data_IF_332477035266
#
_entry.id   IF_332477035266
#
_cell.length_a   1.000
_cell.length_b   1.000
_cell.length_c   1.000
_cell.angle_alpha   90.00
_cell.angle_beta   90.00
_cell.angle_gamma   90.00
#
_symmetry.space_group_name_H-M   'P 1'
#
loop_
_entity.id
_entity.type
_entity.pdbx_description
1 polymer ?
#
# COMPACT_ATOMS: atom_id res chain seq x y z
N UNK A 1 -34.46 -6.98 20.69
CA UNK A 1 -33.09 -6.52 21.44
C UNK A 1 -31.91 -7.24 20.95
N UNK A 2 -32.40 -8.56 20.58
CA UNK A 2 -31.19 -9.81 20.10
C UNK A 2 -30.63 -9.36 18.62
N UNK A 3 -32.06 -9.17 17.47
CA UNK A 3 -31.33 -8.54 16.46
C UNK A 3 -30.64 -7.53 16.34
N UNK A 4 -31.29 -6.08 17.05
CA UNK A 4 -30.22 -5.47 17.28
C UNK A 4 -28.53 -4.90 17.83
N UNK A 5 -29.00 -5.90 18.43
CA UNK A 5 -27.38 -6.29 18.88
C UNK A 5 -26.46 -7.19 17.86
N UNK A 6 -26.97 -7.91 17.17
CA UNK A 6 -26.68 -8.50 16.45
C UNK A 6 -26.57 -7.72 14.84
N UNK A 7 -26.92 -6.68 14.62
CA UNK A 7 -26.72 -5.41 13.78
C UNK A 7 -25.99 -4.75 13.56
N UNK A 8 -25.69 -4.55 14.98
CA UNK A 8 -24.61 -3.39 15.99
C UNK A 8 -23.10 -4.36 15.92
N UNK A 9 -23.35 -5.73 15.96
CA UNK A 9 -22.21 -6.76 16.02
C UNK A 9 -21.80 -6.68 14.28
N UNK A 10 -22.30 -6.08 13.34
CA UNK A 10 -22.77 -6.51 11.97
C UNK A 10 -21.43 -5.42 11.12
N UNK A 11 -21.96 -4.35 11.51
CA UNK A 11 -21.68 -3.11 11.38
C UNK A 11 -20.60 -2.28 12.42
N UNK A 12 -19.59 -2.53 12.82
CA UNK A 12 -18.70 -2.16 14.64
C UNK A 12 -17.93 -1.00 13.77
N UNK A 13 -17.13 -1.45 12.45
CA UNK A 13 -16.84 -0.49 12.10
C UNK A 13 -16.74 0.67 11.20
N UNK A 14 -17.65 0.91 10.83
CA UNK A 14 -18.97 1.70 10.22
C UNK A 14 -19.28 2.68 10.95
N UNK A 15 -19.74 2.78 11.72
CA UNK A 15 -20.49 3.25 13.08
C UNK A 15 -19.00 4.21 13.85
N UNK A 16 -17.81 3.43 13.80
CA UNK A 16 -16.99 4.21 14.21
C UNK A 16 -16.56 5.15 13.73
N UNK A 17 -16.12 4.86 12.07
CA UNK A 17 -15.72 6.04 11.33
C UNK A 17 -16.37 7.22 11.00
N UNK A 18 -17.97 6.88 11.35
CA UNK A 18 -18.82 8.17 11.32
C UNK A 18 -18.77 9.16 12.46
N UNK A 19 -18.22 8.65 13.58
CA UNK A 19 -18.33 9.08 14.81
C UNK A 19 -16.86 9.58 15.06
N UNK A 20 -16.13 9.52 14.23
CA UNK A 20 -14.65 10.05 14.70
C UNK A 20 -14.66 11.46 14.38
N UNK A 21 -13.75 11.99 15.13
CA UNK A 21 -14.12 14.12 14.84
C UNK A 21 -12.74 14.02 14.12
N UNK A 22 -12.44 13.93 12.72
CA UNK A 22 -11.56 14.20 11.88
C UNK A 22 -10.81 14.87 11.66
N UNK A 23 -10.05 15.80 12.07
CA UNK A 23 -8.96 17.15 12.49
C UNK A 23 -8.10 17.28 11.37
N UNK A 24 -7.58 18.30 10.87
CA UNK A 24 -6.32 18.47 10.54
C UNK A 24 -5.16 18.25 11.60
N UNK A 25 -5.15 17.63 12.90
CA UNK A 25 -4.38 17.73 14.12
C UNK A 25 -4.62 16.08 14.38
N UNK A 26 -5.92 15.54 14.28
CA UNK A 26 -6.11 14.19 14.51
C UNK A 26 -6.85 14.00 13.58
N UNK A 27 -6.66 12.80 12.45
CA UNK A 27 -7.60 11.80 11.03
C UNK A 27 -6.99 11.00 11.15
N UNK A 28 -6.34 10.05 12.45
CA UNK A 28 -5.82 8.76 12.26
C UNK A 28 -7.14 7.78 12.28
N UNK A 29 -6.98 7.01 11.59
CA UNK A 29 -8.30 5.59 11.82
C UNK A 29 -7.54 4.19 12.29
N UNK A 30 -8.42 3.90 12.93
CA UNK A 30 -7.49 2.21 13.54
C UNK A 30 -7.35 1.29 12.43
N UNK A 31 -6.54 0.79 12.39
CA UNK A 31 -5.76 -0.54 11.72
C UNK A 31 -6.65 -2.06 12.87
N UNK A 32 -6.79 -2.93 11.44
CA UNK A 32 -7.06 -4.34 12.75
C UNK A 32 -6.31 -5.05 13.63
N UNK A 33 -5.00 -4.82 13.38
CA UNK A 33 -3.86 -5.09 13.94
C UNK A 33 -2.88 -4.29 15.57
N UNK A 34 -4.38 -3.25 15.78
CA UNK A 34 -3.91 -2.21 16.81
C UNK A 34 -3.21 -0.93 16.06
N UNK A 35 -2.52 -0.74 15.35
CA UNK A 35 -1.89 0.36 14.56
C UNK A 35 -2.92 1.50 13.97
N UNK A 36 -2.67 2.53 13.36
CA UNK A 36 -3.51 3.50 12.84
C UNK A 36 -3.22 4.05 11.69
N UNK A 37 -3.36 4.23 11.06
CA UNK A 37 -3.58 4.76 9.63
C UNK A 37 -3.75 6.59 9.41
N UNK A 38 -3.07 7.43 9.39
CA UNK A 38 -3.65 8.77 8.76
C UNK A 38 -4.45 8.47 7.43
N UNK A 39 -5.67 9.62 7.28
CA UNK A 39 -6.86 9.24 6.76
C UNK A 39 -6.35 9.53 5.55
N UNK A 40 -5.91 10.56 5.25
CA UNK A 40 -5.25 11.32 4.07
C UNK A 40 -3.78 10.87 4.33
N UNK A 41 -2.93 11.17 2.65
CA UNK A 41 -1.97 11.01 3.00
C UNK A 41 -1.36 10.80 1.10
N UNK A 42 -0.31 11.25 1.06
CA UNK A 42 0.51 11.96 0.14
C UNK A 42 1.30 11.29 -0.94
N UNK A 43 0.58 10.63 -2.08
CA UNK A 43 1.29 9.37 -2.84
C UNK A 43 2.35 10.18 -3.85
N UNK A 44 3.74 9.23 -3.88
CA UNK A 44 4.52 9.72 -4.44
C UNK A 44 4.97 9.53 -5.55
N UNK A 45 4.48 8.82 -6.58
CA UNK A 45 4.14 8.20 -7.96
C UNK A 45 4.36 9.50 -8.95
N UNK A 46 5.75 9.83 -9.46
CA UNK A 46 6.00 10.73 -10.49
C UNK A 46 6.37 9.71 -11.27
N UNK A 47 6.26 10.25 -12.69
CA UNK A 47 6.93 9.51 -14.25
C UNK A 47 8.43 9.89 -13.94
N UNK A 48 9.42 8.67 -14.13
CA UNK A 48 11.01 8.91 -13.70
C UNK A 48 11.88 9.03 -15.00
N UNK A 49 10.53 9.10 -15.86
CA UNK A 49 12.01 9.55 -17.02
C UNK A 49 10.92 11.22 -17.52
N UNK A 50 10.26 11.99 -16.93
CA UNK A 50 9.77 13.47 -17.09
C UNK A 50 9.67 13.97 -15.64
N UNK A 51 10.19 13.54 -14.64
CA UNK A 51 9.52 14.11 -13.22
C UNK A 51 11.30 14.66 -12.85
N UNK A 52 11.22 16.15 -12.68
CA UNK A 52 12.36 16.41 -12.37
C UNK A 52 13.46 15.31 -10.77
N UNK A 53 14.35 15.09 -10.88
CA UNK A 53 14.61 15.16 -9.62
C UNK A 53 15.02 15.86 -8.51
N UNK A 54 14.38 15.28 -7.22
CA UNK A 54 14.49 16.24 -5.63
C UNK A 54 12.46 16.80 -5.94
N UNK A 55 11.89 16.27 -7.10
CA UNK A 55 10.37 17.04 -7.39
C UNK A 55 9.97 15.94 -5.79
N UNK A 56 10.13 14.69 -5.61
CA UNK A 56 9.57 14.06 -4.81
C UNK A 56 9.86 14.96 -3.00
N UNK A 57 11.24 14.57 -2.70
CA UNK A 57 11.92 15.55 -1.42
C UNK A 57 11.18 16.78 -1.49
N UNK A 58 11.13 17.66 -2.67
CA UNK A 58 10.43 18.96 -2.09
C UNK A 58 8.91 19.03 -1.55
N UNK A 59 8.50 18.09 -2.14
CA UNK A 59 6.96 17.73 -2.20
C UNK A 59 6.40 17.05 -1.08
N UNK A 60 7.40 16.20 -0.45
CA UNK A 60 7.29 15.61 1.07
C UNK A 60 7.52 16.32 2.05
N UNK A 61 8.89 17.55 1.80
CA UNK A 61 8.76 18.12 2.99
C UNK A 61 7.73 19.77 2.94
N UNK A 62 6.97 19.81 2.06
CA UNK A 62 6.22 20.91 2.16
C UNK A 62 4.78 20.20 2.55
N UNK A 63 4.63 18.66 2.29
CA UNK A 63 3.42 17.97 2.80
C UNK A 63 3.79 18.08 4.16
N UNK A 64 4.43 17.76 4.64
CA UNK A 64 5.22 17.18 6.09
C UNK A 64 4.87 18.77 6.80
N UNK A 65 5.32 19.93 6.31
CA UNK A 65 4.28 21.14 6.56
C UNK A 65 3.04 22.08 6.83
N UNK A 66 2.81 21.08 5.87
CA UNK A 66 1.02 21.30 5.70
C UNK A 66 0.63 20.47 6.74
N UNK A 67 0.57 19.62 6.74
CA UNK A 67 0.61 18.47 7.79
C UNK A 67 0.13 17.03 7.69
N UNK A 68 0.56 16.81 6.68
CA UNK A 68 0.49 15.36 6.09
C UNK A 68 1.55 14.72 7.10
N UNK A 69 0.44 13.42 7.76
CA UNK A 69 1.61 12.70 8.22
C UNK A 69 1.81 11.32 7.69
N UNK A 70 0.88 11.35 6.58
CA UNK A 70 1.35 9.47 5.59
C UNK A 70 1.71 9.65 4.31
N UNK A 71 2.96 8.78 3.75
CA UNK A 71 2.90 8.81 2.88
C UNK A 71 3.55 7.61 1.84
N UNK A 72 2.77 7.83 0.59
CA UNK A 72 2.47 6.30 0.32
C UNK A 72 3.66 6.26 -1.27
N UNK A 73 4.61 5.52 -1.17
CA UNK A 73 5.63 5.42 -2.05
C UNK A 73 5.87 3.97 -2.85
N UNK A 74 6.89 3.69 -3.29
CA UNK A 74 6.92 2.26 -3.87
C UNK A 74 8.86 2.04 -4.37
N UNK A 75 9.15 1.28 -4.18
CA UNK A 75 10.22 0.75 -4.83
C UNK A 75 10.45 1.32 -6.40
N UNK A 76 10.02 0.82 -7.11
CA UNK A 76 9.66 1.10 -8.46
C UNK A 76 9.17 2.41 -9.14
N UNK A 77 8.97 3.58 -8.09
CA UNK A 77 8.63 4.94 -8.27
C UNK A 77 10.32 5.52 -8.35
N UNK A 78 11.34 4.56 -7.89
CA UNK A 78 12.35 5.22 -8.16
C UNK A 78 13.03 6.54 -7.40
N UNK A 79 12.11 6.98 -6.37
CA UNK A 79 12.42 8.40 -5.52
C UNK A 79 12.41 7.73 -4.42
N UNK A 80 12.32 6.32 -3.62
CA UNK A 80 12.21 6.17 -2.26
C UNK A 80 13.36 6.99 -1.61
N UNK A 81 14.96 7.40 -2.03
CA UNK A 81 15.84 8.01 -1.59
C UNK A 81 14.89 9.56 -1.02
N UNK A 82 14.45 10.37 -2.26
CA UNK A 82 14.04 11.32 -2.15
C UNK A 82 13.10 11.53 -0.82
N UNK A 83 12.22 10.92 -0.82
CA UNK A 83 11.22 10.81 0.18
C UNK A 83 11.42 10.29 1.76
N UNK A 84 12.67 9.29 1.85
CA UNK A 84 13.65 9.57 3.09
C UNK A 84 14.17 10.19 3.47
N UNK A 85 14.95 11.07 2.47
CA UNK A 85 16.01 12.57 2.72
C UNK A 85 14.94 13.63 3.40
N UNK A 86 13.73 13.62 2.33
CA UNK A 86 12.62 14.83 3.31
C UNK A 86 12.27 14.43 4.42
N UNK A 87 11.64 13.08 5.03
CA UNK A 87 11.61 12.89 6.57
C UNK A 87 12.59 12.65 7.14
N UNK A 88 13.70 12.24 7.02
CA UNK A 88 14.42 12.31 8.05
C UNK A 88 15.22 13.78 8.48
N UNK A 89 15.57 14.43 7.19
CA UNK A 89 15.60 16.30 7.69
C UNK A 89 14.17 16.50 8.62
N UNK A 90 12.89 16.50 8.23
CA UNK A 90 11.78 16.85 9.02
C UNK A 90 12.11 16.60 10.57
N UNK A 91 12.54 14.94 10.53
CA UNK A 91 12.47 14.49 12.41
C UNK A 91 14.04 15.86 12.38
N UNK A 92 15.18 15.61 11.90
CA UNK A 92 16.41 16.40 12.28
C UNK A 92 15.91 17.92 12.96
N UNK A 93 15.26 18.43 12.43
CA UNK A 93 14.98 19.69 12.36
C UNK A 93 13.72 19.99 13.65
N UNK A 94 13.26 19.01 14.11
CA UNK A 94 12.52 18.90 15.09
C UNK A 94 10.89 19.18 14.32
N UNK A 95 10.47 19.54 13.54
CA UNK A 95 9.02 19.59 12.64
C UNK A 95 8.46 18.38 13.07
N UNK A 96 9.05 17.14 12.88
CA UNK A 96 7.76 15.94 13.46
C UNK A 96 8.91 14.73 14.40
N UNK A 97 8.29 13.53 15.06
CA UNK A 97 8.95 12.75 15.22
C UNK A 97 8.70 11.43 14.21
N UNK A 98 9.61 10.70 14.37
CA UNK A 98 9.37 8.90 13.69
C UNK A 98 7.99 8.69 13.87
N UNK A 99 7.78 8.46 15.02
CA UNK A 99 6.54 7.89 15.43
C UNK A 99 5.35 8.46 14.73
N UNK A 100 5.33 9.82 14.59
CA UNK A 100 4.43 10.88 13.68
C UNK A 100 4.30 10.43 12.35
N UNK A 101 5.14 9.95 11.47
CA UNK A 101 5.27 9.67 10.23
C UNK A 101 4.74 8.12 10.22
N UNK A 102 3.70 8.50 9.01
CA UNK A 102 3.50 6.56 8.31
C UNK A 102 4.01 7.03 7.27
N UNK A 103 4.49 5.46 6.74
CA UNK A 103 5.19 5.66 5.38
C UNK A 103 4.44 3.87 4.95
N UNK A 104 3.89 3.93 3.71
CA UNK A 104 3.63 2.87 2.96
C UNK A 104 4.54 2.73 1.91
N UNK A 105 5.21 1.26 2.21
CA UNK A 105 5.89 0.98 1.50
C UNK A 105 5.68 -0.45 0.83
N UNK A 106 6.31 -0.85 -0.83
CA UNK A 106 5.48 -2.24 -1.57
C UNK A 106 6.42 -3.04 -2.10
N UNK A 107 6.08 -4.40 -1.84
CA UNK A 107 6.34 -5.52 -2.31
C UNK A 107 6.43 -5.64 -3.81
N UNK A 108 7.50 -5.54 -5.29
CA UNK A 108 7.22 -5.06 -6.43
C UNK A 108 6.89 -6.81 -6.54
N UNK A 109 6.55 -6.79 -8.17
CA UNK A 109 6.08 -8.56 -8.66
C UNK A 109 7.45 -9.00 -8.63
N UNK A 110 8.54 -8.49 -8.75
CA UNK A 110 9.59 -10.05 -9.65
C UNK A 110 10.22 -9.87 -7.70
N UNK A 111 9.68 -9.85 -6.30
CA UNK A 111 10.28 -9.74 -5.31
C UNK A 111 9.02 -11.05 -4.33
N UNK A 112 8.05 -11.85 -5.21
CA UNK A 112 7.11 -12.65 -4.75
C UNK A 112 7.69 -14.01 -4.20
N UNK A 113 9.14 -14.51 -4.78
CA UNK A 113 9.19 -15.60 -3.96
C UNK A 113 9.78 -15.54 -2.53
N UNK A 114 9.46 -16.02 -1.65
CA UNK A 114 9.42 -15.94 -0.15
C UNK A 114 10.91 -15.31 0.48
N UNK A 115 11.96 -16.19 -0.29
CA UNK A 115 13.49 -15.86 -0.07
C UNK A 115 13.88 -14.34 -0.06
N UNK A 116 13.46 -13.78 -1.19
CA UNK A 116 13.03 -12.49 -2.13
C UNK A 116 12.60 -11.23 -0.99
N UNK A 117 11.40 -11.42 -0.29
CA UNK A 117 10.59 -10.46 0.41
C UNK A 117 11.23 -9.83 1.10
N UNK A 118 11.89 -10.01 2.32
CA UNK A 118 13.09 -9.41 3.36
C UNK A 118 14.03 -8.90 2.56
N UNK A 119 14.76 -9.52 1.84
CA UNK A 119 15.76 -8.43 1.20
C UNK A 119 15.40 -7.02 0.78
N UNK A 120 13.81 -7.79 -0.25
CA UNK A 120 13.24 -6.70 -0.73
C UNK A 120 13.06 -5.30 0.18
N UNK A 121 12.42 -5.68 1.04
CA UNK A 121 12.30 -4.98 2.22
C UNK A 121 13.39 -4.12 2.94
N UNK A 122 14.16 -5.16 3.02
CA UNK A 122 15.99 -4.25 3.62
C UNK A 122 16.26 -3.03 2.56
N UNK A 123 15.81 -3.24 1.30
CA UNK A 123 16.69 -2.73 0.19
C UNK A 123 15.51 -0.96 0.28
N UNK A 124 14.30 -1.15 0.59
CA UNK A 124 13.55 -0.08 0.69
C UNK A 124 13.94 0.37 2.30
N UNK A 125 14.45 -0.19 3.28
CA UNK A 125 14.89 0.40 4.54
C UNK A 125 16.04 0.72 4.43
N UNK A 126 16.92 0.46 3.88
CA UNK A 126 18.22 0.76 3.59
C UNK A 126 17.91 2.34 2.57
N UNK A 127 17.37 2.27 1.71
CA UNK A 127 17.04 3.44 0.86
C UNK A 127 16.34 4.34 1.48
N UNK A 128 15.49 4.29 2.47
CA UNK A 128 14.36 5.28 3.28
C UNK A 128 15.35 6.09 4.10
N UNK A 129 16.78 5.31 4.31
CA UNK A 129 17.25 5.04 6.18
C UNK A 129 16.34 5.15 7.27
N UNK A 130 15.55 4.09 7.04
CA UNK A 130 14.75 4.25 8.27
C UNK A 130 14.82 2.65 8.68
N UNK A 131 14.66 2.25 10.24
CA UNK A 131 14.52 1.56 10.73
C UNK A 131 13.34 0.70 11.15
N UNK A 132 12.38 0.96 10.62
CA UNK A 132 11.05 0.27 9.69
C UNK A 132 9.98 1.30 9.31
N UNK A 133 9.36 0.29 8.62
CA UNK A 133 8.01 1.02 7.99
C UNK A 133 6.74 0.68 8.63
N UNK A 134 6.00 1.52 8.33
CA UNK A 134 4.67 1.72 8.88
C UNK A 134 3.35 0.54 8.56
N UNK A 135 3.79 0.62 7.27
CA UNK A 135 2.84 -0.38 6.13
C UNK A 135 3.72 -1.25 4.89
N UNK A 136 4.14 -2.31 4.80
CA UNK A 136 4.38 -2.99 3.73
C UNK A 136 3.26 -3.70 3.08
N UNK A 137 3.29 -3.71 1.98
CA UNK A 137 1.82 -4.02 0.72
C UNK A 137 2.55 -4.76 -0.04
N UNK A 138 1.92 -6.39 -0.53
CA UNK A 138 1.81 -6.83 -1.45
C UNK A 138 1.54 -5.77 -2.45
N UNK A 139 2.48 -5.20 -4.33
CA UNK A 139 2.14 -4.40 -4.52
C UNK A 139 0.89 -4.43 -6.01
N UNK A 140 1.19 -5.99 -6.29
CA UNK A 140 -0.39 -6.47 -7.34
C UNK A 140 0.10 -8.24 -6.73
N UNK A 141 -1.15 -8.90 -6.81
CA UNK A 141 -1.15 -10.44 -6.70
C UNK A 141 -0.56 -11.34 -8.03
N UNK A 142 0.17 -10.38 -9.18
CA UNK A 142 0.56 -11.45 -9.56
C UNK A 142 2.34 -10.83 -9.69
N UNK A 143 2.96 -11.93 -9.96
CA UNK A 143 4.59 -12.20 -9.97
C UNK A 143 4.91 -12.21 -11.42
N UNK A 144 6.04 -11.39 -11.43
CA UNK A 144 7.19 -11.28 -12.41
C UNK A 144 8.45 -12.34 -12.32
N UNK A 145 9.35 -12.35 -13.32
CA UNK A 145 9.99 -13.30 -13.38
C UNK A 145 11.00 -12.16 -12.46
N UNK A 146 11.59 -13.28 -11.33
CA UNK A 146 12.74 -12.90 -10.27
C UNK A 146 13.90 -12.10 -11.15
N UNK A 147 14.73 -11.13 -10.72
CA UNK A 147 16.04 -10.44 -11.32
C UNK A 147 15.32 -8.84 -10.98
N UNK A 148 16.80 -8.38 -11.57
CA UNK A 148 17.09 -6.72 -11.36
C UNK A 148 15.96 -6.23 -12.40
N UNK A 149 15.48 -6.59 -13.36
CA UNK A 149 14.67 -5.82 -14.36
C UNK A 149 13.05 -6.00 -13.45
N UNK A 150 12.80 -4.41 -12.81
CA UNK A 150 11.42 -5.08 -13.01
C UNK A 150 10.23 -4.81 -13.82
N UNK A 151 10.21 -4.74 -14.93
CA UNK A 151 9.48 -5.28 -15.57
C UNK A 151 9.98 -5.85 -16.75
N UNK A 152 10.19 -6.99 -16.50
CA UNK A 152 11.27 -8.51 -17.83
C UNK A 152 10.18 -8.60 -18.61
N UNK A 153 10.50 -8.55 -19.89
CA UNK A 153 9.95 -8.50 -21.42
C UNK A 153 11.03 -10.01 -21.84
N UNK A 154 10.01 -10.55 -23.03
CA UNK A 154 10.75 -11.53 -23.61
C UNK A 154 11.23 -10.70 -25.17
N UNK A 155 11.57 -11.33 -25.64
CA UNK A 155 12.27 -10.88 -27.31
C UNK A 155 11.04 -10.57 -28.23
N UNK A 156 10.17 -10.64 -27.74
CA UNK A 156 8.39 -10.26 -28.55
C UNK A 156 7.74 -8.89 -27.81
N UNK A 157 8.62 -8.39 -26.60
CA UNK A 157 8.29 -7.73 -25.90
C UNK A 157 7.02 -7.91 -24.62
N UNK A 158 6.75 -9.06 -24.40
CA UNK A 158 5.72 -9.90 -23.85
C UNK A 158 6.29 -9.74 -22.20
N UNK A 159 5.23 -9.44 -21.25
CA UNK A 159 5.66 -9.93 -20.13
C UNK A 159 6.00 -11.10 -19.95
N UNK A 160 7.40 -10.99 -18.75
CA UNK A 160 7.94 -12.57 -18.12
C UNK A 160 6.98 -13.03 -16.97
N UNK A 161 5.93 -13.69 -16.49
CA UNK A 161 5.39 -14.17 -15.43
C UNK A 161 5.86 -15.47 -14.36
N UNK A 162 5.98 -15.27 -13.90
CA UNK A 162 6.54 -16.17 -12.67
C UNK A 162 5.27 -16.64 -11.95
N UNK A 163 4.71 -18.36 -11.32
CA UNK A 163 4.40 -18.81 -10.52
C UNK A 163 4.20 -18.12 -9.30
N UNK A 164 3.21 -17.74 -8.59
CA UNK A 164 3.21 -17.08 -7.07
C UNK A 164 2.39 -17.77 -6.27
N UNK A 165 2.91 -18.39 -4.93
CA UNK A 165 2.15 -18.48 -4.20
C UNK A 165 2.05 -17.77 -3.14
N UNK A 166 1.06 -16.62 -3.28
CA UNK A 166 0.23 -15.79 -2.59
C UNK A 166 0.04 -15.77 -0.91
N UNK A 167 0.12 -17.16 -0.42
CA UNK A 167 0.03 -17.43 1.00
C UNK A 167 1.74 -17.83 1.18
N UNK A 168 2.53 -18.50 0.53
CA UNK A 168 4.33 -18.67 0.93
C UNK A 168 4.54 -16.91 0.80
N UNK A 169 4.39 -15.88 0.08
CA UNK A 169 5.06 -14.75 -0.05
C UNK A 169 4.04 -14.19 1.68
N UNK A 170 3.06 -14.04 1.71
CA UNK A 170 2.86 -13.57 2.90
C UNK A 170 3.25 -14.33 4.56
N UNK A 171 3.26 -15.40 4.02
CA UNK A 171 4.60 -15.64 5.30
C UNK A 171 5.68 -15.25 5.51
N UNK A 172 6.49 -15.07 4.72
CA UNK A 172 7.31 -13.97 4.69
C UNK A 172 7.27 -12.76 5.16
N UNK A 173 6.56 -11.85 4.40
CA UNK A 173 5.72 -10.80 4.72
C UNK A 173 5.53 -10.84 6.92
N UNK A 174 4.90 -12.26 7.07
CA UNK A 174 4.70 -12.21 8.54
C UNK A 174 5.78 -11.88 9.37
N UNK A 175 6.66 -12.65 8.65
CA UNK A 175 8.07 -12.88 9.20
C UNK A 175 8.89 -11.39 9.47
N UNK A 176 8.73 -10.80 8.41
CA UNK A 176 8.78 -9.12 8.70
C UNK A 176 8.60 -8.48 9.71
N UNK A 177 7.37 -8.51 10.05
CA UNK A 177 6.56 -7.88 10.82
C UNK A 177 7.02 -8.51 12.39
N UNK A 178 7.55 -10.02 12.21
CA UNK A 178 7.60 -10.49 13.32
C UNK A 178 9.23 -9.84 14.05
N UNK A 179 10.13 -10.11 12.80
CA UNK A 179 11.16 -9.34 12.95
C UNK A 179 11.08 -7.34 13.32
N UNK A 180 10.18 -6.44 13.39
CA UNK A 180 10.02 -5.40 13.64
C UNK A 180 10.55 -4.92 12.55
N UNK A 181 10.69 -5.53 11.34
CA UNK A 181 11.12 -4.20 10.21
C UNK A 181 10.07 -3.76 9.95
N UNK A 182 8.84 -3.62 9.67
CA UNK A 182 7.08 -3.57 9.33
C UNK A 182 6.22 -3.59 10.70
N UNK A 183 5.48 -2.38 10.79
CA UNK A 183 4.71 -2.30 11.87
C UNK A 183 3.37 -2.87 11.35
N UNK A 184 2.40 -2.80 10.15
CA UNK A 184 1.38 -3.40 9.69
C UNK A 184 1.70 -3.69 8.28
N UNK A 185 0.78 -4.87 7.76
CA UNK A 185 0.87 -5.57 6.61
C UNK A 185 -0.42 -5.41 5.95
N UNK A 186 -0.23 -5.29 4.62
CA UNK A 186 -1.31 -5.17 3.74
C UNK A 186 -1.18 -5.28 2.19
N UNK A 187 -2.06 -5.49 1.39
CA UNK A 187 -1.84 -5.73 -0.08
C UNK A 187 -2.71 -4.81 -1.16
N UNK A 188 -2.20 -4.60 -2.59
CA UNK A 188 -2.73 -4.23 -3.28
C UNK A 188 -2.98 -4.28 -4.64
N UNK A 189 -4.22 -3.79 -5.12
CA UNK A 189 -5.05 -4.58 -6.60
C UNK A 189 -5.50 -5.53 -6.12
N UNK A 190 -5.87 -6.54 -5.04
CA UNK A 190 -5.90 -7.54 -4.66
C UNK A 190 -8.04 -7.67 -4.48
N UNK A 191 -8.01 -8.52 -5.50
CA UNK A 191 -9.56 -9.07 -5.80
C UNK A 191 -10.07 -9.92 -4.38
N UNK A 192 -11.74 -10.01 -4.40
CA UNK A 192 -11.83 -10.89 -3.16
C UNK A 192 -11.49 -12.05 -3.02
N UNK A 193 -11.40 -13.15 -4.30
CA UNK A 193 -11.03 -14.38 -4.25
C UNK A 193 -9.46 -14.23 -3.60
N UNK A 194 -8.55 -13.19 -3.62
CA UNK A 194 -7.58 -13.34 -3.87
C UNK A 194 -7.82 -12.89 -1.97
N UNK A 195 -8.03 -12.00 -1.56
CA UNK A 195 -8.34 -11.65 0.13
C UNK A 195 -8.22 -13.30 0.72
N UNK A 196 -9.33 -14.05 0.19
CA UNK A 196 -9.61 -14.80 0.81
C UNK A 196 -8.83 -15.78 0.52
N UNK A 197 -7.73 -16.25 -0.32
CA UNK A 197 -6.59 -17.08 -0.19
C UNK A 197 -5.54 -16.78 1.24
N UNK A 198 -5.55 -15.22 1.24
CA UNK A 198 -4.64 -15.21 2.99
C UNK A 198 -5.54 -15.03 3.86
N UNK A 199 -6.77 -14.78 4.19
CA UNK A 199 -7.61 -15.28 4.89
C UNK A 199 -8.22 -16.43 5.22
N UNK A 200 -8.27 -16.87 4.72
CA UNK A 200 -8.01 -18.48 5.23
C UNK A 200 -7.23 -19.24 4.92
N UNK A 201 -5.83 -18.94 4.66
CA UNK A 201 -4.57 -19.45 4.82
C UNK A 201 -4.20 -20.16 6.14
N UNK A 202 -4.07 -21.68 6.46
CA UNK A 202 -3.53 -22.59 7.18
C UNK A 202 -2.70 -21.61 8.26
N UNK A 203 -3.17 -21.56 9.44
CA UNK A 203 -1.91 -20.83 10.63
C UNK A 203 -1.62 -19.17 10.25
N UNK A 204 -2.64 -18.58 9.45
CA UNK A 204 -2.23 -17.24 9.45
C UNK A 204 -2.29 -16.20 10.92
N UNK A 205 -1.01 -15.36 10.88
CA UNK A 205 -0.96 -15.27 12.02
C UNK A 205 -0.68 -13.33 11.83
N UNK A 206 -1.25 -12.67 10.79
CA UNK A 206 -1.11 -11.53 10.80
C UNK A 206 -2.06 -11.32 9.21
N UNK A 207 -3.29 -10.62 9.82
CA UNK A 207 -4.28 -10.30 8.85
C UNK A 207 -3.88 -9.22 7.67
N UNK A 208 -4.13 -9.07 6.29
CA UNK A 208 -3.76 -7.95 5.98
C UNK A 208 -4.91 -6.83 6.70
N UNK A 209 -4.60 -5.70 6.76
CA UNK A 209 -4.76 -4.58 7.31
C UNK A 209 -5.83 -3.44 6.87
N UNK A 210 -5.16 -3.36 5.47
CA UNK A 210 -5.72 -2.68 4.32
C UNK A 210 -5.61 -3.33 2.73
N UNK A 211 -6.01 -3.24 2.07
CA UNK A 211 -5.87 -3.29 0.76
C UNK A 211 -6.24 -1.88 -0.16
N UNK A 212 -5.00 -1.73 -0.84
CA UNK A 212 -5.06 -0.84 -1.75
C UNK A 212 -5.62 -0.61 -2.81
N UNK A 213 -6.47 -0.30 -3.79
CA UNK A 213 -7.17 -0.19 -4.70
C UNK A 213 -7.41 0.99 -5.54
N UNK A 214 -7.27 1.07 -6.85
CA UNK A 214 -8.38 2.58 -7.24
C UNK A 214 -9.78 2.62 -6.76
N UNK A 215 -9.83 3.99 -6.36
CA UNK A 215 -10.94 3.85 -5.94
C UNK A 215 -11.31 5.74 -5.63
N UNK A 216 -12.21 6.13 -6.69
CA UNK A 216 -12.70 7.55 -6.89
C UNK A 216 -14.38 7.55 -7.22
N UNK A 217 -14.68 8.42 -7.78
CA UNK A 217 -16.51 8.87 -7.99
C UNK A 217 -16.46 8.02 -9.12
N UNK A 218 -15.71 7.93 -10.10
CA UNK A 218 -16.13 6.95 -11.46
C UNK A 218 -15.99 5.58 -11.17
N UNK A 219 -15.34 5.39 -10.05
CA UNK A 219 -15.19 3.74 -9.82
C UNK A 219 -14.50 3.73 -8.54
N UNK A 220 -16.29 3.14 -7.37
CA UNK A 220 -16.48 3.51 -6.20
C UNK A 220 -16.08 2.28 -5.18
N UNK A 221 -16.08 1.20 -5.68
CA UNK A 221 -15.74 -0.02 -5.16
C UNK A 221 -16.49 -0.53 -4.30
N UNK A 222 -18.05 -0.80 -4.58
CA UNK A 222 -19.13 -0.28 -3.77
C UNK A 222 -19.11 -2.23 -3.18
N UNK A 223 -18.71 -3.41 -3.54
CA UNK A 223 -18.34 -4.52 -3.49
C UNK A 223 -17.81 -4.85 -2.59
N UNK A 224 -16.33 -4.40 -2.90
CA UNK A 224 -15.11 -4.76 -2.12
C UNK A 224 -14.91 -3.52 -0.92
N UNK A 225 -15.35 -2.57 -1.22
CA UNK A 225 -15.78 -1.66 0.52
C UNK A 225 -16.55 -2.26 1.43
N UNK A 226 -17.63 -3.07 1.23
CA UNK A 226 -18.32 -3.61 1.68
C UNK A 226 -17.64 -5.01 2.75
N UNK A 227 -17.06 -5.99 1.84
CA UNK A 227 -16.52 -7.09 1.83
C UNK A 227 -14.78 -7.11 2.89
N UNK A 228 -14.34 -5.89 2.40
CA UNK A 228 -13.02 -5.46 3.46
C UNK A 228 -13.39 -5.18 4.73
N UNK A 229 -14.71 -3.94 4.71
CA UNK A 229 -15.24 -3.63 5.84
C UNK A 229 -15.49 -4.97 7.07
N UNK A 230 -16.24 -6.27 6.12
CA UNK A 230 -16.57 -7.24 7.14
C UNK A 230 -15.52 -7.99 7.54
N UNK A 231 -14.66 -7.22 7.38
CA UNK A 231 -13.33 -8.70 7.29
C UNK A 231 -12.35 -7.84 8.14
N UNK A 232 -12.68 -6.30 8.41
CA UNK A 232 -12.14 -5.12 8.93
C UNK A 232 -10.65 -5.14 8.20
N UNK A 233 -10.68 -4.90 7.34
CA UNK A 233 -9.85 -4.26 6.32
C UNK A 233 -10.11 -2.97 5.79
N UNK A 234 -9.15 -2.07 5.93
CA UNK A 234 -9.34 -0.88 5.48
C UNK A 234 -9.28 -0.35 3.69
N UNK A 235 -9.96 0.12 3.02
CA UNK A 235 -9.28 -0.05 1.78
C UNK A 235 -8.81 1.46 1.02
N UNK A 236 -7.54 1.66 0.62
CA UNK A 236 -6.54 2.99 0.72
C UNK A 236 -6.96 3.23 -0.93
N UNK A 237 -7.78 3.96 -0.84
CA UNK A 237 -8.19 4.61 -2.45
C UNK A 237 -6.91 4.95 -3.51
N UNK A 238 -6.18 4.52 -4.10
CA UNK A 238 -5.08 5.56 -5.18
C UNK A 238 -5.57 6.08 -6.29
N UNK A 239 -5.16 6.67 -6.70
CA UNK A 239 -5.29 7.33 -7.98
C UNK A 239 -6.98 8.09 -7.76
N UNK A 240 -7.14 9.15 -6.25
CA UNK A 240 -8.25 9.74 -5.95
C UNK A 240 -9.15 10.69 -6.43
N UNK A 241 -7.97 11.40 -7.21
CA UNK A 241 -8.02 12.27 -8.14
C UNK A 241 -8.22 12.19 -9.88
N UNK A 242 -8.53 10.65 -9.99
CA UNK A 242 -9.11 10.38 -11.17
C UNK A 242 -7.90 9.96 -12.13
N UNK A 243 -6.16 9.49 -11.67
CA UNK A 243 -5.06 9.47 -11.53
C UNK A 243 -4.22 11.31 -12.45
N UNK A 244 -3.07 10.96 -13.13
CA UNK A 244 -1.92 11.89 -13.91
C UNK A 244 -2.41 12.05 -15.29
N UNK A 245 -3.06 10.56 -15.73
CA UNK A 245 -3.80 10.74 -17.02
C UNK A 245 -2.70 10.70 -17.63
N UNK A 246 -1.18 9.50 -17.70
CA UNK A 246 -0.06 9.69 -18.31
C UNK A 246 -0.73 8.62 -19.18
N UNK A 247 -0.55 9.20 -20.62
CA UNK A 247 -0.93 8.16 -21.37
C UNK A 247 -0.07 7.07 -22.18
N UNK A 248 1.37 6.87 -21.22
CA UNK A 248 2.18 5.79 -21.32
C UNK A 248 1.42 4.66 -20.58
N UNK A 249 0.61 4.66 -19.97
CA UNK A 249 -0.25 3.47 -19.54
C UNK A 249 -2.01 3.61 -20.05
N UNK A 250 -2.39 4.99 -19.77
CA UNK A 250 -3.74 5.47 -20.45
C UNK A 250 -4.37 5.40 -21.71
N UNK A 251 -3.02 5.38 -22.65
CA UNK A 251 -3.36 4.80 -23.77
C UNK A 251 -3.44 3.44 -24.83
N UNK A 252 -3.03 2.44 -24.01
CA UNK A 252 -3.18 1.31 -24.45
C UNK A 252 -4.72 0.60 -24.47
N UNK A 253 -5.41 0.36 -25.35
CA UNK A 253 -6.71 -0.13 -25.00
C UNK A 253 -6.78 -1.44 -24.34
N UNK A 254 -5.59 -2.22 -24.55
CA UNK A 254 -5.51 -3.21 -23.76
C UNK A 254 -4.97 -3.30 -21.79
N UNK A 255 -4.37 -2.26 -21.26
CA UNK A 255 -4.16 -2.23 -19.83
C UNK A 255 -4.86 -1.79 -18.56
N UNK A 256 -5.87 -1.03 -19.15
CA UNK A 256 -7.17 -0.43 -18.74
C UNK A 256 -8.36 -2.05 -17.93
N UNK A 257 -8.41 -2.85 -19.40
CA UNK A 257 -8.93 -4.20 -19.38
C UNK A 257 -8.00 -5.23 -18.41
N UNK A 258 -6.58 -5.28 -18.66
CA UNK A 258 -5.94 -5.83 -17.25
C UNK A 258 -6.17 -5.44 -16.26
N UNK A 259 -6.09 -4.12 -15.81
CA UNK A 259 -5.92 -3.85 -14.15
C UNK A 259 -7.60 -3.70 -13.78
N UNK A 260 -8.71 -3.65 -14.79
CA UNK A 260 -9.91 -4.00 -14.25
C UNK A 260 -10.82 -5.18 -14.38
N UNK A 261 -9.82 -6.03 -15.16
CA UNK A 261 -10.21 -7.70 -15.21
C UNK A 261 -9.45 -8.34 -13.63
N UNK A 262 -8.60 -8.03 -13.43
CA UNK A 262 -8.36 -8.59 -12.29
C UNK A 262 -8.59 -8.15 -11.06
N UNK A 263 -9.30 -7.31 -10.92
CA UNK A 263 -10.93 -6.48 -10.10
C UNK A 263 -11.80 -7.39 -9.63
N UNK A 264 -12.26 -7.76 -10.81
CA UNK A 264 -13.72 -8.26 -10.97
C UNK A 264 -13.84 -9.39 -11.22
#
# INVERSE_FOLDING_TARGET
MQQQQQQQRKFGNFYTLLRMNLTAEDHSIPLSDGNSIPLIGLGTYGDPRTTPKGSAYESVKLAIDTGYRHFDGALVYFNEHEVGQAIREKIADGTVKREEIFYCGKLWNTFHPPDLVRPALEKTLKTLQLDYIDLYIVEMPTAFKPGDTFYPRDESGKYIYHTTDLCATWEALEACKDAGLVKSLGVSNFNKRQLELILNKPGLKHKPVSNQVECNPYFTQPKLLEYCQQKDIIIVGYSPLGTSRDASWYGREMQMRHFQIMCN
#
